data_IF_389541940775
#
_entry.id   IF_389541940775
#
_cell.length_a   1.000
_cell.length_b   1.000
_cell.length_c   1.000
_cell.angle_alpha   90.00
_cell.angle_beta   90.00
_cell.angle_gamma   90.00
#
_symmetry.space_group_name_H-M   'P 1'
#
loop_
_entity.id
_entity.type
_entity.pdbx_description
1 polymer ?
#
# COMPACT_ATOMS: atom_id res chain seq x y z
N UNK A 1 -27.33 2.40 16.03
CA UNK A 1 -27.83 2.19 15.02
C UNK A 1 -28.23 2.99 14.28
N UNK A 2 -27.74 2.05 12.59
CA UNK A 2 -28.35 3.02 11.34
C UNK A 2 -29.76 2.69 11.39
N UNK A 3 -30.22 3.98 11.04
CA UNK A 3 -31.98 4.39 10.97
C UNK A 3 -32.14 4.35 9.55
N UNK A 4 -32.22 3.28 8.66
CA UNK A 4 -32.66 3.33 6.95
C UNK A 4 -34.03 3.81 7.04
N UNK A 5 -34.01 5.24 6.69
CA UNK A 5 -35.62 5.55 6.62
C UNK A 5 -36.24 5.59 5.50
N UNK A 6 -35.51 5.11 3.79
CA UNK A 6 -35.88 5.50 2.81
C UNK A 6 -35.23 4.64 2.16
N UNK A 7 -36.45 3.83 0.89
CA UNK A 7 -35.90 2.69 -0.08
C UNK A 7 -34.98 3.35 -1.07
N UNK A 8 -35.04 4.36 -1.68
CA UNK A 8 -34.03 5.13 -2.55
C UNK A 8 -33.13 5.31 -1.88
N UNK A 9 -32.36 5.47 -0.99
CA UNK A 9 -31.07 5.92 -0.70
C UNK A 9 -29.81 4.73 -0.35
N UNK A 10 -28.92 4.95 -1.38
CA UNK A 10 -27.82 4.05 -1.37
C UNK A 10 -26.78 4.39 0.05
N UNK A 11 -26.78 3.16 0.96
CA UNK A 11 -26.06 3.43 2.37
C UNK A 11 -24.83 2.95 1.91
N UNK A 12 -23.52 3.13 2.23
CA UNK A 12 -22.26 2.77 1.63
C UNK A 12 -22.25 2.00 3.38
N UNK A 13 -21.75 0.69 3.68
CA UNK A 13 -21.68 0.00 4.64
C UNK A 13 -20.36 -0.37 4.26
N UNK A 14 -19.58 -0.75 5.43
CA UNK A 14 -18.16 -0.70 5.52
C UNK A 14 -17.33 -0.26 4.37
N UNK A 15 -17.46 0.80 4.07
CA UNK A 15 -16.19 1.49 3.81
C UNK A 15 -14.65 0.58 3.80
N UNK A 16 -13.99 0.56 2.56
CA UNK A 16 -12.67 0.63 2.72
C UNK A 16 -11.82 2.00 2.55
N UNK A 17 -11.24 2.49 3.63
CA UNK A 17 -10.54 4.20 3.85
C UNK A 17 -9.22 3.86 2.63
N UNK A 18 -9.04 4.95 2.05
CA UNK A 18 -7.75 5.14 1.75
C UNK A 18 -7.16 6.42 2.11
N UNK A 19 -6.34 6.53 2.79
CA UNK A 19 -5.43 8.15 2.90
C UNK A 19 -4.47 8.02 1.74
N UNK A 20 -4.61 9.07 1.32
CA UNK A 20 -3.28 9.43 0.38
C UNK A 20 -2.92 10.95 0.56
N UNK A 21 -1.12 10.61 0.59
CA UNK A 21 -0.68 12.24 1.16
C UNK A 21 0.41 12.51 0.23
N UNK A 22 0.63 13.49 -0.28
CA UNK A 22 1.88 13.91 -0.90
C UNK A 22 2.75 14.34 -0.01
N UNK A 23 3.96 14.67 -0.49
CA UNK A 23 5.25 14.99 -0.11
C UNK A 23 5.51 14.82 1.62
N UNK A 24 5.11 13.36 2.16
CA UNK A 24 5.62 12.83 2.67
C UNK A 24 7.22 13.05 3.69
N UNK A 25 7.84 13.18 2.58
CA UNK A 25 9.00 13.81 3.07
C UNK A 25 9.96 14.45 1.92
N UNK A 26 10.81 15.54 2.51
CA UNK A 26 11.53 16.20 1.84
C UNK A 26 12.05 15.54 0.75
N UNK A 27 12.44 16.03 -0.80
CA UNK A 27 13.66 15.38 -1.56
C UNK A 27 15.01 15.16 -0.92
N UNK A 28 15.49 15.61 -0.38
CA UNK A 28 16.79 15.18 0.78
C UNK A 28 16.93 14.33 1.15
N UNK A 29 15.92 13.87 2.35
CA UNK A 29 15.34 12.89 2.85
C UNK A 29 14.88 11.91 1.93
N UNK A 30 13.85 12.41 1.08
CA UNK A 30 13.31 11.21 0.08
C UNK A 30 15.00 10.40 -0.70
N UNK A 31 15.72 11.08 -1.25
CA UNK A 31 17.26 10.55 -1.91
C UNK A 31 18.19 9.72 -1.01
N UNK A 32 18.30 10.43 0.14
CA UNK A 32 18.82 9.70 1.33
C UNK A 32 18.28 7.94 1.60
N UNK A 33 16.88 8.15 1.56
CA UNK A 33 16.34 6.74 1.81
C UNK A 33 16.49 5.83 0.57
N UNK A 34 16.16 6.45 -0.87
CA UNK A 34 16.78 6.06 -2.23
C UNK A 34 18.23 5.36 -1.71
N UNK A 35 19.18 6.29 -1.60
CA UNK A 35 20.77 5.42 -1.35
C UNK A 35 20.71 4.30 -0.37
N UNK A 36 19.85 4.56 0.36
CA UNK A 36 19.88 3.10 1.69
C UNK A 36 19.39 2.27 1.18
N UNK A 37 18.11 2.09 0.24
CA UNK A 37 17.62 1.11 -0.16
C UNK A 37 18.46 0.42 -0.93
N UNK A 38 19.27 0.99 -1.64
CA UNK A 38 20.23 0.71 -3.04
C UNK A 38 21.74 0.13 -2.23
N UNK A 39 21.91 0.45 -1.61
CA UNK A 39 23.04 0.07 -0.03
C UNK A 39 22.71 -1.32 0.46
N UNK A 40 21.52 -1.20 0.89
CA UNK A 40 20.90 -2.79 1.37
C UNK A 40 20.29 -3.51 0.29
N UNK A 41 19.94 -3.34 -0.79
CA UNK A 41 20.06 -4.14 -1.79
C UNK A 41 21.51 -4.86 -2.12
N UNK A 42 22.71 -3.76 -2.39
CA UNK A 42 23.66 -4.00 -2.63
C UNK A 42 24.64 -5.31 -1.75
N UNK A 43 23.60 -5.00 -0.30
CA UNK A 43 23.96 -6.02 1.11
C UNK A 43 23.58 -7.41 0.81
N UNK A 44 22.04 -7.15 0.63
CA UNK A 44 21.37 -8.80 0.63
C UNK A 44 20.78 -9.04 -0.55
N UNK A 45 21.87 -8.78 -2.06
CA UNK A 45 21.07 -9.24 -3.10
C UNK A 45 19.50 -8.99 -3.44
N UNK A 46 19.49 -9.63 -4.54
CA UNK A 46 18.03 -9.59 -5.42
C UNK A 46 17.14 -10.41 -4.03
N UNK A 47 16.40 -10.19 -3.62
CA UNK A 47 15.33 -11.06 -2.97
C UNK A 47 14.58 -11.98 -3.17
N UNK A 48 14.33 -12.82 -1.90
CA UNK A 48 13.40 -14.54 -2.31
C UNK A 48 12.28 -14.38 -3.23
N UNK A 49 12.35 -14.64 -4.51
CA UNK A 49 11.51 -14.62 -5.56
C UNK A 49 10.18 -15.86 -5.62
N UNK A 50 10.53 -16.83 -4.81
CA UNK A 50 9.75 -18.57 -4.76
C UNK A 50 9.30 -18.42 -3.80
N UNK A 51 8.78 -17.87 -3.12
CA UNK A 51 7.45 -17.33 -2.51
C UNK A 51 6.37 -16.98 -3.35
N UNK A 52 6.32 -16.83 -4.69
CA UNK A 52 5.62 -15.80 -5.92
C UNK A 52 5.30 -16.72 -6.82
N UNK A 53 3.89 -16.58 -7.63
CA UNK A 53 4.01 -17.55 -8.35
C UNK A 53 4.25 -16.59 -9.73
N UNK A 54 4.96 -15.43 -9.84
CA UNK A 54 5.21 -14.82 -10.77
C UNK A 54 6.88 -14.18 -10.64
N UNK A 55 7.52 -15.25 -9.63
CA UNK A 55 8.86 -15.64 -9.27
C UNK A 55 10.03 -14.54 -9.94
N UNK A 56 9.99 -14.57 -11.31
CA UNK A 56 10.76 -13.82 -12.27
C UNK A 56 10.49 -12.23 -12.90
N UNK A 57 9.23 -11.81 -12.37
CA UNK A 57 8.47 -10.73 -12.54
C UNK A 57 8.87 -9.90 -11.42
N UNK A 58 8.43 -10.81 -10.24
CA UNK A 58 8.37 -10.00 -9.21
C UNK A 58 9.46 -9.01 -8.56
N UNK A 59 9.85 -7.93 -7.93
CA UNK A 59 10.20 -7.34 -7.50
C UNK A 59 11.81 -7.45 -6.99
N UNK A 60 13.14 -6.48 -6.63
CA UNK A 60 13.92 -6.92 -5.70
C UNK A 60 13.44 -6.16 -4.22
N UNK A 61 13.54 -7.19 -3.47
CA UNK A 61 13.17 -7.05 -2.23
C UNK A 61 14.25 -7.28 -1.31
N UNK A 62 13.76 -6.80 0.42
CA UNK A 62 14.17 -7.36 1.66
C UNK A 62 13.31 -8.64 2.57
N UNK A 63 11.94 -8.53 1.87
CA UNK A 63 11.14 -9.46 2.66
C UNK A 63 11.78 -10.38 3.31
N UNK A 64 11.63 -10.73 4.51
CA UNK A 64 12.34 -11.78 4.81
C UNK A 64 13.83 -12.09 5.56
N UNK A 65 14.30 -10.62 5.10
CA UNK A 65 15.55 -10.49 5.02
C UNK A 65 16.25 -9.76 6.10
N UNK A 66 15.51 -8.16 6.32
CA UNK A 66 15.85 -7.03 6.58
C UNK A 66 14.49 -7.01 7.05
N UNK A 67 13.98 -6.27 8.18
CA UNK A 67 12.69 -5.65 8.73
C UNK A 67 13.45 -3.67 8.69
N UNK A 68 13.10 -2.77 7.45
CA UNK A 68 13.72 -2.01 7.08
C UNK A 68 13.19 -0.65 8.20
N UNK A 69 12.26 -0.74 8.47
CA UNK A 69 11.67 -0.07 9.97
C UNK A 69 12.70 -0.17 11.09
N UNK A 70 13.70 -1.01 11.56
CA UNK A 70 14.45 -0.88 12.00
C UNK A 70 15.75 0.46 12.03
N UNK A 71 15.61 0.54 11.06
CA UNK A 71 16.89 1.28 10.60
C UNK A 71 16.52 2.85 10.61
N UNK A 72 17.72 3.44 11.28
CA UNK A 72 17.51 5.05 11.36
C UNK A 72 16.91 5.64 10.48
N UNK A 73 17.86 5.47 9.35
CA UNK A 73 17.58 6.22 7.89
C UNK A 73 16.01 6.34 7.71
N UNK A 74 15.13 5.19 7.90
CA UNK A 74 13.64 5.20 7.78
C UNK A 74 12.57 5.61 9.03
N UNK A 75 13.55 5.88 9.89
CA UNK A 75 13.03 6.14 11.29
C UNK A 75 11.24 7.49 10.91
N UNK A 76 12.37 8.98 9.77
CA UNK A 76 11.02 9.67 9.96
C UNK A 76 9.86 9.22 8.74
N UNK A 77 10.19 8.39 7.92
CA UNK A 77 9.40 7.75 7.36
C UNK A 77 8.33 6.92 8.08
N UNK A 78 8.88 6.36 9.05
CA UNK A 78 8.24 5.25 9.57
C UNK A 78 6.96 6.21 10.78
N UNK A 79 7.83 7.05 11.57
CA UNK A 79 7.00 8.53 11.92
C UNK A 79 5.53 9.18 10.98
N UNK A 80 6.20 9.67 10.11
CA UNK A 80 5.04 10.22 9.30
C UNK A 80 3.70 9.75 8.61
N UNK A 81 4.25 7.92 8.11
CA UNK A 81 3.22 7.37 8.05
C UNK A 81 2.31 6.67 9.18
N UNK A 82 3.11 6.55 10.60
CA UNK A 82 2.40 6.33 11.82
C UNK A 82 0.97 7.27 12.21
N UNK A 83 1.66 8.50 12.02
CA UNK A 83 0.92 9.76 12.13
C UNK A 83 -0.46 9.54 11.21
N UNK A 84 -0.08 9.54 9.77
CA UNK A 84 -1.05 9.12 8.84
C UNK A 84 -2.36 7.97 9.08
N UNK A 85 -1.37 6.90 9.87
CA UNK A 85 -2.26 5.64 10.21
C UNK A 85 -3.17 5.89 11.01
N UNK A 86 -2.61 7.07 12.56
CA UNK A 86 -3.64 7.45 13.25
C UNK A 86 -4.44 8.26 12.86
N UNK A 87 -4.37 9.31 11.95
CA UNK A 87 -5.44 9.87 11.48
C UNK A 87 -6.64 9.32 10.83
N UNK A 88 -6.07 8.35 10.17
CA UNK A 88 -6.90 7.25 9.72
C UNK A 88 -7.80 6.14 10.49
N UNK A 89 -7.13 5.77 11.53
CA UNK A 89 -7.79 5.04 12.36
C UNK A 89 -8.81 6.05 13.21
N UNK A 90 -8.71 6.92 13.33
CA UNK A 90 -9.50 8.08 13.97
C UNK A 90 -10.98 8.03 13.07
N UNK A 91 -10.75 7.88 11.88
CA UNK A 91 -11.94 7.96 10.67
C UNK A 91 -13.03 6.49 10.94
N UNK A 92 -12.70 5.77 11.40
CA UNK A 92 -13.03 4.22 12.08
C UNK A 92 -13.60 4.21 13.35
N UNK A 93 -13.10 5.81 14.16
CA UNK A 93 -13.54 5.40 15.89
C UNK A 93 -12.14 4.84 16.22
N UNK A 94 -11.27 4.91 16.30
CA UNK A 94 -10.18 4.18 17.18
C UNK A 94 -9.07 5.40 17.56
N UNK A 95 -8.81 5.30 18.65
CA UNK A 95 -7.46 6.21 19.47
C UNK A 95 -6.83 5.15 19.74
N UNK A 96 -6.62 4.12 19.49
CA UNK A 96 -5.31 3.50 19.78
C UNK A 96 -4.28 3.71 19.19
N UNK A 97 -3.03 3.16 20.06
CA UNK A 97 -1.51 3.41 19.65
C UNK A 97 -1.06 2.28 18.56
N UNK A 98 -0.89 3.07 17.54
CA UNK A 98 -0.34 2.14 16.43
C UNK A 98 1.13 2.44 16.00
N UNK A 99 1.64 1.43 15.74
CA UNK A 99 3.04 1.16 15.76
C UNK A 99 3.33 0.57 14.09
N UNK A 100 4.78 0.62 13.89
CA UNK A 100 5.27 -0.35 12.22
C UNK A 100 6.19 -1.37 12.91
N UNK A 101 5.34 -2.60 12.46
CA UNK A 101 5.58 -4.29 12.88
C UNK A 101 6.76 -4.19 11.66
N UNK A 102 6.53 -4.15 10.72
CA UNK A 102 7.45 -4.50 9.39
C UNK A 102 7.06 -3.89 8.40
N UNK A 103 8.41 -3.69 7.76
CA UNK A 103 8.93 -2.47 6.96
C UNK A 103 9.89 -3.09 5.80
N UNK A 104 9.57 -3.59 4.59
CA UNK A 104 10.03 -3.72 3.34
C UNK A 104 10.56 -2.87 2.11
N UNK A 105 11.53 -2.61 1.19
CA UNK A 105 11.20 -2.21 0.37
C UNK A 105 11.02 -3.23 -1.12
N UNK A 106 10.47 -2.64 -2.16
CA UNK A 106 10.24 -3.46 -3.41
C UNK A 106 11.11 -2.60 -4.39
N UNK A 107 11.97 -2.84 -5.56
CA UNK A 107 12.57 -2.48 -6.22
C UNK A 107 12.06 -2.79 -7.88
N UNK A 108 11.50 -2.12 -8.94
CA UNK A 108 10.59 -2.74 -9.69
C UNK A 108 11.39 -2.37 -11.40
N UNK A 109 12.22 -3.38 -11.70
CA UNK A 109 12.54 -3.13 -13.43
C UNK A 109 11.57 -3.31 -14.40
N UNK A 110 11.52 -2.98 -15.74
CA UNK A 110 11.04 -3.44 -16.47
C UNK A 110 10.66 -4.67 -16.64
N UNK A 111 8.89 -4.87 -17.02
CA UNK A 111 7.68 -6.07 -16.97
C UNK A 111 7.98 -6.38 -15.59
N UNK A 112 8.33 -6.04 -14.08
CA UNK A 112 8.47 -6.48 -13.16
C UNK A 112 7.07 -6.23 -12.04
N UNK A 113 6.53 -6.75 -11.43
CA UNK A 113 5.26 -6.48 -10.59
C UNK A 113 5.18 -7.46 -9.79
N UNK A 114 4.25 -6.86 -8.43
CA UNK A 114 4.30 -7.91 -7.61
C UNK A 114 2.34 -8.44 -7.50
N UNK A 115 2.10 -9.61 -7.46
CA UNK A 115 1.27 -9.78 -7.29
C UNK A 115 -0.19 -9.32 -6.28
N UNK A 116 -0.96 -9.70 -6.54
CA UNK A 116 -2.47 -9.39 -5.53
C UNK A 116 -1.63 -10.28 -4.60
N UNK A 117 -2.17 -9.85 -3.38
CA UNK A 117 -1.72 -10.18 -2.17
C UNK A 117 -2.53 -9.45 -0.59
N UNK A 118 -2.52 -9.87 0.57
CA UNK A 118 -3.34 -9.58 1.37
C UNK A 118 -2.23 -9.47 2.72
N UNK A 119 -2.46 -8.71 3.57
CA UNK A 119 -1.39 -8.67 4.64
C UNK A 119 -2.20 -9.18 6.09
N UNK A 120 -2.16 -10.44 6.73
CA UNK A 120 -3.05 -10.97 7.54
C UNK A 120 -3.05 -10.48 8.63
N UNK A 121 -1.79 -10.04 9.28
CA UNK A 121 -1.13 -10.15 10.51
C UNK A 121 -1.20 -8.34 10.43
N UNK A 122 -1.89 -7.44 9.72
CA UNK A 122 -1.73 -6.36 9.28
C UNK A 122 -2.96 -5.49 9.85
N UNK A 123 -2.97 -4.45 10.69
CA UNK A 123 -4.55 -3.78 10.80
C UNK A 123 -4.36 -2.55 9.64
N UNK A 124 -3.51 -2.21 9.09
CA UNK A 124 -2.80 -1.22 8.10
C UNK A 124 -2.00 -1.47 7.95
N UNK A 125 -2.05 -1.30 6.14
CA UNK A 125 -0.73 -1.53 5.40
C UNK A 125 -0.60 -0.08 4.51
N UNK A 126 0.77 0.44 4.25
CA UNK A 126 1.49 1.78 3.85
C UNK A 126 2.16 1.23 2.60
N UNK A 127 2.37 1.69 1.62
CA UNK A 127 2.81 2.04 0.45
C UNK A 127 3.74 3.75 0.03
N UNK A 128 5.14 3.82 0.00
CA UNK A 128 5.62 4.80 0.09
C UNK A 128 6.09 4.93 -1.83
N UNK A 129 5.93 5.48 -2.29
CA UNK A 129 6.64 5.59 -3.44
C UNK A 129 7.76 6.30 -3.58
N UNK A 130 9.13 5.92 -3.62
CA UNK A 130 10.36 7.01 -3.23
C UNK A 130 10.97 6.96 -4.93
N UNK A 131 10.46 6.37 -5.50
CA UNK A 131 11.28 6.63 -7.31
C UNK A 131 10.09 6.35 -7.93
N UNK A 132 9.51 6.53 -8.99
CA UNK A 132 8.38 6.27 -9.69
C UNK A 132 8.76 6.92 -11.32
N UNK A 133 8.71 5.83 -12.21
CA UNK A 133 9.19 5.62 -13.50
C UNK A 133 8.01 6.15 -14.43
N UNK A 134 8.29 6.74 -15.46
CA UNK A 134 6.72 7.24 -16.42
C UNK A 134 5.88 6.40 -16.84
N UNK A 135 6.56 5.33 -17.09
CA UNK A 135 5.39 3.73 -17.20
C UNK A 135 5.09 3.09 -16.38
N UNK A 136 4.98 3.73 -15.17
CA UNK A 136 4.68 2.71 -13.70
C UNK A 136 2.98 2.82 -13.58
N UNK A 137 2.43 1.57 -13.67
CA UNK A 137 1.08 1.38 -13.37
C UNK A 137 0.61 1.27 -12.58
N UNK A 138 1.38 1.82 -11.08
CA UNK A 138 1.06 2.57 -10.20
C UNK A 138 0.28 1.21 -8.67
N UNK A 139 -0.43 1.60 -7.77
CA UNK A 139 -1.01 0.47 -7.24
C UNK A 139 -1.86 0.40 -7.43
N UNK A 140 -2.51 -0.93 -7.81
CA UNK A 140 -3.84 -1.30 -8.30
C UNK A 140 -4.41 -2.40 -6.73
N UNK A 141 -5.61 -2.07 -6.38
CA UNK A 141 -6.28 -2.37 -4.66
C UNK A 141 -7.48 -2.74 -5.31
N UNK A 142 -7.99 -4.09 -5.04
CA UNK A 142 -8.89 -4.93 -5.23
C UNK A 142 -9.99 -4.95 -4.18
N UNK A 143 -10.99 -5.02 -4.56
CA UNK A 143 -12.35 -5.52 -3.40
C UNK A 143 -11.62 -6.62 -2.30
N UNK A 144 -12.05 -6.67 -0.94
CA UNK A 144 -11.58 -7.98 0.14
C UNK A 144 -12.87 -8.83 -0.29
N UNK A 145 -14.03 -8.66 -0.39
CA UNK A 145 -14.86 -9.09 -0.81
C UNK A 145 -15.21 -10.08 -2.12
N UNK A 146 -14.44 -9.59 -2.90
CA UNK A 146 -14.60 -10.57 -4.26
C UNK A 146 -14.81 -12.24 -4.48
N UNK A 147 -14.86 -12.60 -3.22
CA UNK A 147 -15.10 -14.37 -2.46
C UNK A 147 -16.36 -15.02 -3.24
N UNK A 148 -17.26 -13.96 -2.90
CA UNK A 148 -18.90 -14.46 -2.59
C UNK A 148 -19.91 -13.61 -3.56
N UNK A 149 -19.55 -12.82 -4.54
CA UNK A 149 -20.34 -12.14 -5.52
C UNK A 149 -20.26 -11.83 -6.87
N UNK A 150 -21.16 -12.67 -7.50
CA UNK A 150 -21.22 -12.56 -9.01
C UNK A 150 -21.08 -11.24 -9.52
N UNK A 151 -19.96 -10.34 -10.15
CA UNK A 151 -20.00 -9.09 -10.88
C UNK A 151 -21.20 -9.37 -11.87
N UNK A 152 -21.82 -7.79 -11.97
CA UNK A 152 -23.01 -7.88 -13.19
C UNK A 152 -21.86 -8.19 -14.86
N UNK A 153 -22.70 -8.94 -15.39
CA UNK A 153 -22.20 -8.84 -16.56
C UNK A 153 -22.05 -7.56 -18.00
N UNK A 154 -23.00 -6.80 -17.50
CA UNK A 154 -23.00 -5.46 -18.21
C UNK A 154 -22.47 -4.29 -17.43
N UNK A 155 -21.31 -3.76 -16.98
CA UNK A 155 -20.98 -2.28 -16.51
C UNK A 155 -21.70 -1.08 -17.47
N UNK A 156 -22.06 -0.08 -17.10
CA UNK A 156 -22.38 1.02 -17.55
C UNK A 156 -20.92 1.84 -17.49
N UNK A 157 -20.44 1.32 -16.58
CA UNK A 157 -19.18 2.66 -15.55
C UNK A 157 -18.55 2.14 -14.44
N UNK A 158 -17.39 1.99 -14.85
CA UNK A 158 -16.48 1.46 -13.49
C UNK A 158 -16.75 2.90 -12.19
N UNK A 159 -16.96 2.09 -11.37
CA UNK A 159 -17.46 2.29 -9.85
C UNK A 159 -16.56 1.46 -8.74
N UNK A 160 -15.70 2.32 -7.77
CA UNK A 160 -15.23 1.81 -6.80
C UNK A 160 -16.13 0.53 -6.08
N UNK A 161 -16.89 0.62 -6.21
CA UNK A 161 -17.97 -0.13 -5.66
C UNK A 161 -18.40 -1.47 -6.61
N UNK A 162 -17.66 -1.21 -7.55
CA UNK A 162 -17.99 -2.60 -8.65
C UNK A 162 -16.49 -3.18 -9.61
N UNK A 163 -15.09 -2.50 -9.18
CA UNK A 163 -13.98 -2.63 -9.35
C UNK A 163 -12.84 -2.53 -8.35
N UNK A 164 -11.85 -2.62 -9.22
CA UNK A 164 -10.32 -2.45 -8.57
C UNK A 164 -10.15 -0.62 -8.65
N UNK A 165 -9.55 -0.09 -7.34
CA UNK A 165 -9.04 1.28 -7.41
C UNK A 165 -7.49 1.22 -7.57
N UNK A 166 -7.01 1.61 -9.04
CA UNK A 166 -5.74 2.12 -8.91
C UNK A 166 -5.07 3.50 -8.75
N UNK A 167 -4.25 3.69 -7.90
CA UNK A 167 -3.55 4.83 -7.66
C UNK A 167 -2.48 4.94 -8.39
N UNK A 168 -2.39 5.83 -9.15
CA UNK A 168 -1.21 6.30 -9.87
C UNK A 168 -0.20 7.19 -9.33
N UNK A 169 1.50 6.99 -9.21
CA UNK A 169 2.30 8.01 -8.88
C UNK A 169 1.94 9.02 -9.53
N UNK A 170 1.75 10.06 -8.42
CA UNK A 170 3.33 10.37 -7.99
C UNK A 170 2.67 10.61 -6.41
N UNK A 171 1.78 10.31 -6.27
CA UNK A 171 1.17 10.43 -4.80
C UNK A 171 1.82 9.18 -3.34
N UNK A 172 2.21 9.85 -2.87
CA UNK A 172 2.96 8.52 -1.96
C UNK A 172 1.39 7.72 -1.19
N UNK A 173 1.51 7.00 -0.51
CA UNK A 173 0.49 6.50 0.01
C UNK A 173 -0.12 5.59 0.94
N UNK A 174 -0.70 5.91 1.73
CA UNK A 174 -1.55 4.93 2.76
C UNK A 174 -2.43 4.12 2.45
N UNK A 175 -2.05 3.05 2.26
CA UNK A 175 -3.04 2.30 2.35
C UNK A 175 -4.02 1.11 3.21
N UNK A 176 -4.68 0.85 3.15
CA UNK A 176 -5.82 -0.15 4.22
C UNK A 176 -6.14 -1.43 3.87
#
# INVERSE_FOLDING_TARGET
MINVKTVNNIVEAFPVGILAQTEVLTPEENDLLIAKVYNLRNTFGAGNTKDWLSGKASPDNCYNQSNIAEYLEFRPLVERITQCVRELARSYGSDDDYYCTEGWYNIYSSNRYQEYHVHPNAIFSAVYFMKVGEDSQGLHIKRPDHGGMIPPKNKQRETPLNQEVIIAPPLSLIHI
#
